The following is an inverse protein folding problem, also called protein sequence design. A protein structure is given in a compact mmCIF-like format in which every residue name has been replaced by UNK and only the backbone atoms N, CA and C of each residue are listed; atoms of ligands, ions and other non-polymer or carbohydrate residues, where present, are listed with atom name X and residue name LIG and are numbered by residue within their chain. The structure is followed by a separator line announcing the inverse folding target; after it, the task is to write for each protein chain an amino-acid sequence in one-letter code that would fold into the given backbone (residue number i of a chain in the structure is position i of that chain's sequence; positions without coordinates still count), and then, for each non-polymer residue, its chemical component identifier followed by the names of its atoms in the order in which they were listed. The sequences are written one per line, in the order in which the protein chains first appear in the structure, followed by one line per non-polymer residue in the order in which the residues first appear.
data_IF_350728683838
#
_entry.id   IF_350728683838
#
_cell.length_a   1.000
_cell.length_b   1.000
_cell.length_c   1.000
_cell.angle_alpha   90.00
_cell.angle_beta   90.00
_cell.angle_gamma   90.00
#
_symmetry.space_group_name_H-M   'P 1'
#
loop_
_entity.id
_entity.type
_entity.pdbx_description
1 polymer ?
#
# COMPACT_ATOMS: atom_id res chain seq x y z
N UNK A 1 -15.61 48.74 0.53
CA UNK A 1 -17.04 48.35 0.11
C UNK A 1 -17.37 47.37 -0.71
N UNK A 2 -18.17 46.23 0.16
CA UNK A 2 -18.75 45.12 -0.64
C UNK A 2 -19.94 44.87 0.30
N UNK A 3 -21.41 45.07 -0.25
CA UNK A 3 -22.07 44.89 0.41
C UNK A 3 -22.75 43.29 0.87
N UNK A 4 -23.46 43.49 2.15
CA UNK A 4 -23.76 42.22 2.64
C UNK A 4 -25.39 42.14 2.63
N UNK A 5 -25.90 41.88 1.90
CA UNK A 5 -27.50 41.63 1.98
C UNK A 5 -28.32 40.83 2.60
N UNK A 6 -28.72 41.01 3.29
CA UNK A 6 -29.34 39.99 4.98
C UNK A 6 -30.47 39.07 3.94
N UNK A 7 -30.28 38.05 3.56
CA UNK A 7 -31.60 37.44 3.41
C UNK A 7 -32.85 36.66 4.75
N UNK A 8 -33.94 37.65 4.84
CA UNK A 8 -34.99 37.83 6.40
C UNK A 8 -35.60 35.71 5.90
N UNK A 9 -35.56 35.18 7.01
CA UNK A 9 -36.31 33.94 6.82
C UNK A 9 -37.30 34.07 8.12
N UNK A 10 -38.22 33.74 7.34
CA UNK A 10 -39.55 33.74 8.03
C UNK A 10 -38.96 32.53 9.23
N UNK A 11 -40.45 32.54 10.67
CA UNK A 11 -39.97 32.02 11.60
C UNK A 11 -40.56 30.30 11.85
N UNK A 12 -41.12 30.05 10.65
CA UNK A 12 -41.68 28.60 10.66
C UNK A 12 -41.02 27.48 10.74
N UNK A 13 -39.64 27.08 10.29
CA UNK A 13 -38.82 25.98 10.23
C UNK A 13 -37.97 25.61 11.63
N UNK A 14 -38.35 25.62 12.45
CA UNK A 14 -37.35 25.40 13.82
C UNK A 14 -37.09 24.38 14.26
N UNK A 15 -37.96 23.39 13.55
CA UNK A 15 -38.50 21.60 14.60
C UNK A 15 -38.23 20.46 13.27
N UNK A 16 -37.13 20.88 12.74
CA UNK A 16 -36.21 19.41 11.52
C UNK A 16 -35.11 19.81 11.28
N UNK A 17 -33.96 20.33 12.20
CA UNK A 17 -32.86 19.84 12.18
C UNK A 17 -32.00 18.95 12.76
N UNK A 18 -32.85 17.58 13.29
CA UNK A 18 -32.24 16.48 13.93
C UNK A 18 -31.23 15.88 13.46
N UNK A 19 -30.04 16.44 13.95
CA UNK A 19 -28.98 15.23 13.92
C UNK A 19 -28.52 14.69 12.44
N UNK A 20 -27.47 15.53 11.70
CA UNK A 20 -26.78 14.68 10.85
C UNK A 20 -25.31 15.38 10.90
N UNK A 21 -24.68 15.44 12.47
CA UNK A 21 -23.47 15.03 12.54
C UNK A 21 -22.84 13.99 11.93
N UNK A 22 -22.83 14.15 10.23
CA UNK A 22 -22.07 13.31 9.46
C UNK A 22 -20.50 13.10 9.60
N UNK A 23 -20.35 12.14 10.71
CA UNK A 23 -19.19 11.27 10.79
C UNK A 23 -18.82 11.48 9.37
N UNK A 24 -17.47 12.13 9.15
CA UNK A 24 -17.03 11.82 8.00
C UNK A 24 -16.15 10.55 8.44
N UNK A 25 -16.70 9.71 8.27
CA UNK A 25 -15.73 8.41 7.74
C UNK A 25 -15.62 8.07 6.27
N UNK A 26 -14.48 8.52 6.24
CA UNK A 26 -14.36 8.40 4.91
C UNK A 26 -13.35 7.07 4.78
N UNK A 27 -14.70 6.41 4.36
CA UNK A 27 -14.30 4.47 4.49
C UNK A 27 -13.67 4.75 2.74
N UNK A 28 -12.54 4.67 2.63
CA UNK A 28 -11.35 4.00 1.51
C UNK A 28 -12.48 3.31 0.62
N UNK A 29 -13.33 3.82 -0.81
CA UNK A 29 -14.28 3.07 -1.55
C UNK A 29 -13.66 2.36 -2.20
N UNK A 30 -13.81 0.82 -2.03
CA UNK A 30 -13.11 -0.05 -3.18
C UNK A 30 -13.79 0.73 -4.90
N UNK A 31 -12.53 0.62 -5.53
CA UNK A 31 -12.54 0.75 -7.05
C UNK A 31 -12.04 -0.14 -7.94
N UNK A 32 -12.57 -0.96 -8.37
CA UNK A 32 -12.59 -2.11 -9.69
C UNK A 32 -11.53 -1.51 -10.53
N UNK A 33 -11.52 -0.47 -11.23
CA UNK A 33 -10.64 0.03 -11.93
C UNK A 33 -9.14 -0.12 -11.39
N UNK A 34 -9.26 0.64 -10.27
CA UNK A 34 -7.77 0.58 -9.38
C UNK A 34 -7.84 -0.40 -8.81
N UNK A 35 -8.33 -1.18 -8.81
CA UNK A 35 -8.00 -2.95 -8.16
C UNK A 35 -7.34 -3.70 -9.59
N UNK A 36 -8.00 -3.33 -11.11
CA UNK A 36 -7.30 -4.00 -11.77
C UNK A 36 -6.18 -3.44 -12.38
N UNK A 37 -5.87 -1.97 -12.31
CA UNK A 37 -4.72 -1.67 -12.32
C UNK A 37 -3.46 -2.36 -11.10
N UNK A 38 -3.75 -2.00 -9.65
CA UNK A 38 -2.70 -3.14 -8.92
C UNK A 38 -2.65 -4.61 -9.26
N UNK A 39 -3.52 -5.07 -10.22
CA UNK A 39 -3.13 -6.90 -10.41
C UNK A 39 -2.19 -6.31 -11.92
N UNK A 40 -2.20 -5.53 -12.59
CA UNK A 40 -0.96 -5.94 -13.77
C UNK A 40 0.23 -5.27 -13.28
N UNK A 41 0.20 -4.17 -12.01
CA UNK A 41 1.72 -3.92 -11.72
C UNK A 41 1.81 -4.96 -10.54
N UNK A 42 0.94 -5.62 -10.14
CA UNK A 42 1.46 -6.87 -9.46
C UNK A 42 1.93 -8.24 -10.01
N UNK A 43 1.22 -8.70 -11.60
CA UNK A 43 1.37 -9.36 -12.26
C UNK A 43 3.05 -8.42 -13.17
N UNK A 44 3.17 -7.46 -13.33
CA UNK A 44 4.31 -7.33 -13.76
C UNK A 44 5.76 -7.13 -12.62
N UNK A 45 5.50 -7.83 -11.96
CA UNK A 45 6.48 -7.73 -10.45
C UNK A 45 7.13 -9.10 -10.86
N UNK A 46 6.48 -10.21 -11.18
CA UNK A 46 6.68 -11.49 -11.74
C UNK A 46 7.95 -11.36 -12.80
N UNK A 47 8.06 -10.47 -13.87
CA UNK A 47 9.03 -10.53 -14.77
C UNK A 47 10.96 -10.43 -14.53
N UNK A 48 11.55 -10.36 -15.26
CA UNK A 48 13.06 -10.44 -14.94
C UNK A 48 13.01 -8.89 -14.43
N UNK A 49 14.28 -8.66 -13.51
CA UNK A 49 14.84 -7.36 -13.07
C UNK A 49 14.95 -6.29 -14.32
N UNK A 50 15.74 -6.76 -15.12
CA UNK A 50 15.92 -5.82 -16.35
C UNK A 50 14.26 -5.58 -17.31
N UNK A 51 13.34 -6.28 -17.59
CA UNK A 51 12.06 -6.26 -17.83
C UNK A 51 11.39 -4.91 -17.26
N UNK A 52 11.59 -5.31 -15.91
CA UNK A 52 10.86 -4.04 -14.90
C UNK A 52 11.49 -3.27 -15.01
N UNK A 53 12.98 -3.04 -14.71
CA UNK A 53 13.69 -1.91 -15.21
C UNK A 53 13.51 -1.08 -16.41
N UNK A 54 13.46 -1.64 -17.41
CA UNK A 54 12.97 -0.68 -18.65
C UNK A 54 11.58 -1.28 -19.00
N UNK A 55 10.81 -1.34 -18.20
CA UNK A 55 9.45 -1.41 -18.32
C UNK A 55 8.77 -2.00 -19.53
N UNK A 56 9.32 -3.05 -19.73
CA UNK A 56 9.42 -3.70 -21.37
C UNK A 56 8.59 -5.07 -21.11
N UNK A 57 8.15 -5.50 -20.25
CA UNK A 57 7.11 -6.63 -20.08
C UNK A 57 5.51 -6.93 -20.67
N UNK A 58 5.45 -7.44 -21.01
CA UNK A 58 3.71 -8.67 -21.45
C UNK A 58 2.60 -7.48 -20.36
N UNK A 59 3.12 -7.27 -19.42
CA UNK A 59 1.85 -6.48 -17.74
C UNK A 59 2.46 -5.07 -18.23
N UNK A 60 3.70 -4.72 -18.04
CA UNK A 60 3.68 -3.63 -18.29
C UNK A 60 3.24 -2.89 -19.24
N UNK A 61 3.14 -3.41 -19.92
CA UNK A 61 2.29 -3.03 -21.66
C UNK A 61 0.42 -2.30 -21.73
N UNK A 62 0.16 -2.98 -19.81
CA UNK A 62 -1.25 -2.39 -19.50
C UNK A 62 -0.95 -0.64 -18.77
N UNK A 63 -0.06 -0.44 -18.36
CA UNK A 63 0.64 0.73 -17.89
C UNK A 63 1.44 1.83 -18.53
N UNK A 64 1.59 1.74 -19.89
CA UNK A 64 2.90 2.38 -20.71
C UNK A 64 3.37 3.74 -20.50
N UNK A 65 2.39 4.44 -19.66
CA UNK A 65 3.17 5.76 -19.00
C UNK A 65 3.46 5.28 -17.36
N UNK A 66 4.17 4.41 -17.13
CA UNK A 66 4.54 3.72 -15.60
C UNK A 66 6.28 4.00 -15.97
N UNK A 67 6.54 4.86 -14.82
CA UNK A 67 8.46 4.98 -15.05
C UNK A 67 8.36 4.34 -13.95
N UNK A 68 9.27 3.62 -13.86
CA UNK A 68 9.90 3.01 -13.07
C UNK A 68 10.84 3.58 -12.39
N UNK A 69 10.78 3.79 -11.45
CA UNK A 69 12.22 4.31 -10.55
C UNK A 69 13.09 3.74 -9.94
N UNK A 70 12.78 2.67 -9.62
CA UNK A 70 13.81 2.16 -8.81
C UNK A 70 13.07 0.16 -8.39
N UNK A 71 14.31 -0.53 -8.72
CA UNK A 71 13.80 -2.83 -8.71
C UNK A 71 14.99 -2.64 -7.33
N UNK A 72 14.25 -3.16 -6.01
CA UNK A 72 14.93 -3.38 -4.93
C UNK A 72 14.82 -5.15 -4.94
N UNK A 73 16.13 -5.20 -4.80
CA UNK A 73 16.26 -6.76 -4.94
C UNK A 73 17.21 -7.35 -3.59
N UNK A 74 16.66 -8.68 -3.13
CA UNK A 74 17.35 -9.43 -2.11
C UNK A 74 17.43 -10.76 -2.81
N UNK A 75 18.48 -11.31 -3.08
CA UNK A 75 18.50 -12.54 -3.53
C UNK A 75 18.35 -13.77 -2.94
N UNK A 76 18.97 -13.35 -1.75
CA UNK A 76 19.38 -14.55 -0.54
C UNK A 76 18.21 -14.53 0.50
N UNK A 77 16.95 -13.55 0.61
CA UNK A 77 15.37 -13.42 1.12
C UNK A 77 15.57 -13.95 0.32
N UNK A 78 14.90 -14.33 -1.42
CA UNK A 78 14.28 -13.98 -2.29
C UNK A 78 13.36 -13.17 -2.59
N UNK A 79 13.76 -12.19 -2.27
CA UNK A 79 12.57 -10.65 -2.37
C UNK A 79 12.84 -10.02 -3.16
N UNK A 80 12.08 -9.22 -3.96
CA UNK A 80 11.59 -8.40 -5.08
C UNK A 80 11.11 -7.61 -5.22
N UNK A 81 10.95 -5.91 -5.16
CA UNK A 81 10.03 -5.30 -5.39
C UNK A 81 10.50 -4.08 -5.96
N UNK A 82 9.80 -3.14 -6.91
CA UNK A 82 9.85 -2.16 -7.83
C UNK A 82 9.27 -0.86 -7.26
N UNK A 83 9.40 0.03 -6.94
CA UNK A 83 8.84 1.54 -6.98
C UNK A 83 8.30 2.66 -8.09
N UNK A 84 7.36 2.87 -8.76
CA UNK A 84 7.43 3.48 -9.85
C UNK A 84 6.78 4.99 -9.29
N UNK A 85 6.06 5.50 -10.14
CA UNK A 85 5.29 6.91 -10.45
C UNK A 85 4.54 6.64 -12.09
N UNK A 86 3.46 6.79 -11.93
CA UNK A 86 2.43 7.34 -13.31
C UNK A 86 1.91 8.77 -13.09
N UNK A 87 1.02 9.32 -13.80
CA UNK A 87 0.48 10.76 -13.35
C UNK A 87 -0.27 10.66 -11.79
N UNK A 88 -0.94 9.93 -12.06
CA UNK A 88 -2.04 9.99 -10.33
C UNK A 88 -1.48 9.52 -9.48
N UNK A 89 -0.40 8.33 -9.63
CA UNK A 89 -0.08 7.69 -8.07
C UNK A 89 1.61 7.59 -8.06
N UNK A 90 2.16 7.20 -7.02
CA UNK A 90 3.18 6.66 -6.65
C UNK A 90 3.10 4.73 -6.14
N UNK A 91 3.30 4.04 -7.40
CA UNK A 91 3.28 2.26 -6.86
C UNK A 91 4.73 1.59 -6.22
N UNK A 92 4.11 0.87 -5.66
CA UNK A 92 5.29 -0.24 -5.05
C UNK A 92 4.27 -1.50 -5.29
N UNK A 93 5.14 -2.39 -5.68
CA UNK A 93 4.63 -3.52 -5.91
C UNK A 93 5.64 -4.84 -5.88
N UNK A 94 5.26 -5.52 -4.99
CA UNK A 94 6.14 -6.71 -4.22
C UNK A 94 5.84 -8.20 -5.09
N UNK A 95 6.93 -8.93 -5.90
CA UNK A 95 6.90 -10.24 -6.50
C UNK A 95 6.56 -11.12 -5.56
N UNK A 96 5.82 -11.40 -6.01
CA UNK A 96 5.46 -13.65 -5.63
C UNK A 96 6.43 -14.43 -5.41
N UNK A 97 6.41 -15.43 -5.30
CA UNK A 97 7.20 -16.82 -4.84
C UNK A 97 7.01 -17.21 -6.47
N UNK A 98 8.53 -17.62 -6.93
CA UNK A 98 8.31 -18.58 -8.58
C UNK A 98 7.65 -19.27 -8.42
N UNK A 99 7.81 -20.41 -7.14
CA UNK A 99 7.20 -21.76 -7.02
C UNK A 99 6.22 -21.97 -6.33
N UNK A 100 4.86 -20.80 -6.24
CA UNK A 100 3.63 -21.16 -5.52
C UNK A 100 3.53 -22.18 -5.07
N UNK A 101 3.16 -23.90 -5.78
CA UNK A 101 2.63 -24.36 -5.10
C UNK A 101 4.00 -25.26 -4.09
N UNK A 102 5.34 -25.50 -4.20
CA UNK A 102 6.49 -25.68 -3.33
C UNK A 102 6.56 -25.00 -1.99
N UNK A 103 6.03 -23.37 -2.15
CA UNK A 103 6.36 -22.23 -1.38
C UNK A 103 4.97 -23.09 -0.03
N UNK A 104 3.75 -22.96 -0.70
CA UNK A 104 2.76 -23.33 -0.17
C UNK A 104 3.10 -24.40 0.83
N UNK A 105 3.82 -25.65 0.59
CA UNK A 105 3.79 -26.88 1.45
C UNK A 105 5.12 -26.34 2.20
N UNK A 106 6.06 -25.85 1.98
CA UNK A 106 7.14 -25.25 2.69
C UNK A 106 6.63 -24.49 4.10
N UNK A 107 5.49 -23.94 3.88
CA UNK A 107 5.15 -22.35 4.95
C UNK A 107 5.39 -22.88 6.18
N UNK A 108 6.17 -22.30 6.63
CA UNK A 108 6.60 -22.43 8.42
C UNK A 108 5.77 -21.30 9.01
N UNK A 109 4.43 -21.76 9.83
CA UNK A 109 3.84 -20.98 10.52
C UNK A 109 4.14 -20.59 11.66
N UNK A 110 5.08 -19.90 11.82
CA UNK A 110 5.93 -19.58 13.23
C UNK A 110 5.65 -17.80 13.20
N UNK A 111 4.76 -17.29 13.91
CA UNK A 111 5.12 -16.00 14.54
C UNK A 111 6.42 -15.50 14.82
N UNK A 112 5.92 -14.24 15.17
CA UNK A 112 7.20 -13.30 15.64
C UNK A 112 6.63 -12.07 15.88
N UNK A 113 6.85 -11.55 16.84
CA UNK A 113 6.51 -10.27 17.30
C UNK A 113 6.36 -8.56 16.44
N UNK A 114 5.48 -8.17 16.19
CA UNK A 114 5.73 -7.17 15.12
C UNK A 114 6.39 -6.00 16.28
N UNK A 115 7.20 -5.07 15.99
CA UNK A 115 8.26 -4.12 16.53
C UNK A 115 7.17 -2.63 16.78
N UNK A 116 5.98 -2.54 17.27
CA UNK A 116 5.66 -1.24 16.74
C UNK A 116 4.57 -0.53 18.26
N UNK A 117 5.42 0.32 19.13
CA UNK A 117 4.51 0.82 20.19
C UNK A 117 3.28 0.86 20.35
N UNK A 118 2.63 0.91 18.98
CA UNK A 118 1.07 1.18 19.15
C UNK A 118 0.22 -0.05 18.63
N UNK A 119 1.30 -1.06 18.89
CA UNK A 119 0.49 -2.51 18.05
C UNK A 119 0.72 -3.58 19.46
N UNK A 120 -0.18 -3.41 20.45
CA UNK A 120 0.12 -4.62 21.41
C UNK A 120 -0.57 -5.95 20.95
N UNK A 121 0.33 -6.53 21.86
CA UNK A 121 0.33 -7.84 21.37
C UNK A 121 0.25 -8.57 19.89
N UNK A 122 0.48 -7.76 18.89
CA UNK A 122 0.81 -7.74 17.27
C UNK A 122 1.80 -8.87 17.23
N UNK A 123 1.56 -9.81 16.19
CA UNK A 123 2.57 -10.66 15.61
C UNK A 123 2.08 -11.22 14.35
N UNK A 124 3.30 -11.35 13.86
CA UNK A 124 3.40 -11.17 12.24
C UNK A 124 4.25 -13.15 11.47
N UNK A 125 4.16 -13.28 10.60
CA UNK A 125 4.73 -14.39 10.16
C UNK A 125 6.17 -14.40 10.02
N UNK A 126 7.29 -14.69 10.44
CA UNK A 126 8.62 -14.77 10.53
C UNK A 126 8.70 -14.39 9.10
N UNK A 127 8.91 -15.45 8.51
CA UNK A 127 9.23 -15.66 6.60
C UNK A 127 9.07 -14.52 6.10
N UNK A 128 7.75 -13.52 5.70
CA UNK A 128 7.58 -12.68 5.42
C UNK A 128 7.65 -11.31 5.71
N UNK A 129 7.80 -11.17 6.92
CA UNK A 129 8.75 -10.03 7.76
C UNK A 129 9.86 -10.36 7.88
N UNK A 130 10.59 -11.28 7.61
CA UNK A 130 12.29 -10.86 7.16
C UNK A 130 12.29 -10.63 5.63
N UNK A 131 12.12 -11.12 4.76
CA UNK A 131 11.74 -10.61 3.75
C UNK A 131 11.28 -9.40 2.75
N UNK A 132 10.45 -8.74 3.75
CA UNK A 132 9.92 -7.35 3.79
C UNK A 132 11.17 -6.48 4.31
N UNK A 133 11.74 -6.84 5.66
CA UNK A 133 12.63 -6.25 6.54
C UNK A 133 13.95 -6.15 5.58
N UNK A 134 14.20 -6.97 4.76
CA UNK A 134 15.96 -7.00 3.66
C UNK A 134 15.46 -6.07 2.45
N UNK A 135 14.61 -5.41 2.30
CA UNK A 135 14.10 -4.44 0.73
C UNK A 135 13.66 -2.91 2.15
N UNK A 136 12.78 -3.13 3.04
CA UNK A 136 12.80 -1.82 4.33
C UNK A 136 13.15 -0.63 4.15
N UNK A 137 14.77 -0.87 4.43
CA UNK A 137 15.29 0.96 4.45
C UNK A 137 15.42 1.40 3.21
N UNK A 138 15.79 0.66 2.39
CA UNK A 138 16.22 1.16 0.91
C UNK A 138 14.81 1.60 0.25
N UNK A 139 13.76 1.16 0.72
CA UNK A 139 12.34 1.24 -0.12
C UNK A 139 11.84 2.46 0.74
N UNK A 140 11.88 2.67 1.40
CA UNK A 140 11.75 3.79 3.18
C UNK A 140 12.19 5.28 2.29
N UNK A 141 13.79 4.86 1.98
CA UNK A 141 14.50 6.25 1.76
C UNK A 141 13.73 6.61 0.30
N UNK A 142 13.62 5.40 -0.77
CA UNK A 142 12.74 6.25 -1.81
C UNK A 142 11.82 6.66 -1.89
N UNK A 143 10.62 5.80 -1.13
CA UNK A 143 9.62 6.50 -0.49
C UNK A 143 9.96 7.79 -0.38
N UNK A 144 10.31 8.28 0.54
CA UNK A 144 10.39 9.78 0.69
C UNK A 144 10.76 10.44 0.41
N UNK A 145 11.62 9.90 -0.83
CA UNK A 145 12.35 11.03 -2.34
C UNK A 145 10.89 11.04 -3.12
N UNK A 146 10.36 9.87 -3.25
CA UNK A 146 9.14 10.26 -4.25
C UNK A 146 7.79 10.90 -3.80
N UNK A 147 7.64 10.94 -2.45
CA UNK A 147 6.54 11.42 -1.82
C UNK A 147 7.12 12.75 -2.07
N UNK A 148 7.70 13.69 -1.29
CA UNK A 148 8.55 14.83 -1.94
C UNK A 148 8.78 15.34 -3.20
N UNK A 149 9.39 14.35 -4.25
CA UNK A 149 8.68 15.09 -6.06
C UNK A 149 7.78 15.14 -6.46
N UNK A 150 6.40 14.22 -5.89
CA UNK A 150 4.90 14.21 -5.96
C UNK A 150 4.01 14.28 -4.80
N UNK A 151 4.02 15.37 -3.99
CA UNK A 151 3.41 15.34 -2.47
C UNK A 151 1.78 15.24 -2.67
N UNK A 152 1.20 15.04 -3.91
CA UNK A 152 0.05 14.82 -3.86
C UNK A 152 -0.71 13.49 -4.27
N UNK A 153 0.27 12.91 -4.47
CA UNK A 153 0.12 11.90 -5.42
C UNK A 153 0.08 10.36 -4.18
N UNK A 154 -0.91 9.98 -4.07
CA UNK A 154 -1.43 8.83 -3.44
C UNK A 154 -0.41 7.89 -3.56
N UNK A 155 0.29 7.01 -2.37
CA UNK A 155 0.73 5.56 -2.91
C UNK A 155 0.44 3.84 -2.81
N UNK A 156 -0.01 3.61 -3.90
CA UNK A 156 -0.44 2.58 -3.91
C UNK A 156 0.15 1.46 -3.97
N UNK A 157 0.32 0.45 -2.64
CA UNK A 157 1.42 -0.79 -2.71
C UNK A 157 0.31 -1.78 -2.96
N UNK A 158 0.79 -2.89 -3.67
CA UNK A 158 0.41 -4.34 -4.71
C UNK A 158 0.92 -5.48 -4.38
N UNK A 159 0.52 -6.61 -4.48
CA UNK A 159 1.70 -7.50 -4.66
C UNK A 159 0.10 -8.88 -4.49
N UNK A 160 0.94 -10.02 -5.20
CA UNK A 160 0.20 -11.30 -5.51
C UNK A 160 0.83 -12.44 -4.44
N UNK A 161 0.12 -13.17 -3.96
CA UNK A 161 0.78 -14.36 -2.76
C UNK A 161 1.93 -14.13 -1.93
N UNK A 162 2.93 -14.07 -1.86
CA UNK A 162 3.77 -13.66 -1.34
C UNK A 162 4.47 -12.54 -1.10
N UNK A 163 3.92 -12.00 -2.09
CA UNK A 163 4.60 -10.32 -2.90
C UNK A 163 3.26 -9.53 -1.58
N UNK A 164 2.16 -10.45 -2.20
CA UNK A 164 0.93 -9.47 -1.13
C UNK A 164 0.73 -9.55 0.21
N UNK A 165 1.85 -10.48 1.06
CA UNK A 165 1.68 -10.39 2.26
C UNK A 165 3.06 -9.34 2.68
N UNK A 166 3.88 -9.55 1.59
CA UNK A 166 5.13 -7.83 1.91
C UNK A 166 4.09 -6.95 1.62
N UNK A 167 3.17 -6.74 0.71
CA UNK A 167 2.92 -5.82 0.69
C UNK A 167 1.80 -4.63 1.81
N UNK A 168 0.88 -6.16 2.87
CA UNK A 168 0.56 -4.92 3.68
C UNK A 168 1.21 -5.09 4.78
N UNK A 169 2.69 -5.88 4.80
CA UNK A 169 3.64 -5.36 6.21
C UNK A 169 4.08 -4.06 5.82
N UNK A 170 4.35 -3.67 4.37
CA UNK A 170 4.95 -2.54 4.01
C UNK A 170 3.67 -1.34 4.45
N UNK A 171 2.83 -1.59 3.86
CA UNK A 171 1.82 -0.62 4.42
C UNK A 171 1.71 -0.44 5.34
N UNK A 172 1.66 -1.00 6.36
CA UNK A 172 1.72 -1.25 7.42
C UNK A 172 2.87 -0.69 8.07
N UNK A 173 4.03 -0.89 7.87
CA UNK A 173 5.26 -0.31 8.64
C UNK A 173 5.35 1.58 7.85
N UNK A 174 4.74 1.76 6.61
CA UNK A 174 4.78 2.89 5.72
C UNK A 174 4.28 4.11 6.73
N UNK A 175 2.63 3.28 6.74
CA UNK A 175 1.32 4.17 7.76
C UNK A 175 2.28 4.54 9.21
N UNK A 176 2.70 3.70 9.68
CA UNK A 176 2.65 3.77 10.72
C UNK A 176 3.97 4.93 10.89
N UNK A 177 5.27 4.94 10.23
CA UNK A 177 5.87 5.94 10.55
C UNK A 177 5.14 7.46 9.68
N UNK A 178 4.66 7.35 8.38
CA UNK A 178 4.33 8.49 8.32
C UNK A 178 3.20 9.50 9.55
N UNK A 179 2.42 8.62 10.19
CA UNK A 179 1.69 8.88 11.18
C UNK A 179 2.63 9.70 12.48
N UNK A 180 3.51 9.02 12.64
CA UNK A 180 4.61 9.24 13.75
C UNK A 180 5.08 10.64 13.36
N UNK A 181 5.43 10.70 11.80
CA UNK A 181 6.16 12.64 11.58
C UNK A 181 5.21 13.38 11.34
N UNK A 182 3.78 13.03 11.08
CA UNK A 182 2.81 13.85 11.11
C UNK A 182 2.54 14.36 9.98
N UNK A 183 2.93 13.41 9.04
CA UNK A 183 2.47 14.09 7.34
C UNK A 183 3.54 12.39 6.48
N UNK A 184 2.38 12.67 5.63
CA UNK A 184 2.42 11.59 4.94
C UNK A 184 1.55 11.18 3.75
N UNK A 185 2.04 10.84 2.54
CA UNK A 185 0.87 10.54 1.42
C UNK A 185 -0.22 9.66 2.03
N UNK A 186 -1.61 9.62 1.23
CA UNK A 186 -2.30 8.44 1.32
C UNK A 186 -1.88 7.29 1.21
N UNK A 187 -2.02 6.33 1.83
CA UNK A 187 -1.81 5.07 1.04
C UNK A 187 -3.18 4.40 0.68
N UNK A 188 -2.71 2.73 -0.51
CA UNK A 188 -3.95 2.60 -1.35
C UNK A 188 -3.53 0.88 -0.78
N UNK A 189 -3.78 0.13 -0.38
CA UNK A 189 -3.41 -1.14 -0.40
C UNK A 189 -4.30 -2.06 -1.17
N UNK A 190 -4.01 -3.10 -2.23
CA UNK A 190 -4.70 -3.88 -2.94
C UNK A 190 -3.71 -5.41 -3.56
N UNK A 191 -4.24 -6.67 -2.39
CA UNK A 191 -3.43 -7.42 -2.32
C UNK A 191 -3.83 -8.53 -3.27
N UNK A 192 -3.54 -9.68 -3.94
CA UNK A 192 -3.91 -10.55 -4.44
C UNK A 192 -3.71 -12.08 -4.24
N UNK A 193 -5.01 -12.87 -3.58
CA UNK A 193 -4.05 -14.14 -3.27
C UNK A 193 -3.10 -14.31 -1.65
N UNK A 194 -3.37 -13.16 -1.15
CA UNK A 194 -2.04 -13.35 0.09
C UNK A 194 -2.94 -13.94 1.04
N UNK A 195 -1.65 -14.77 1.68
CA UNK A 195 -1.88 -15.26 2.66
C UNK A 195 -1.66 -14.27 4.02
N UNK A 196 -2.59 -15.62 5.09
CA UNK A 196 -3.04 -14.33 6.51
C UNK A 196 -1.57 -13.72 7.00
N UNK A 197 -1.22 -12.38 7.47
CA UNK A 197 -0.20 -11.83 7.87
C UNK A 197 0.08 -12.05 8.94
N UNK A 198 -0.68 -12.08 9.72
CA UNK A 198 -0.26 -11.42 11.21
C UNK A 198 -1.64 -12.17 12.14
N UNK A 199 -1.63 -11.92 13.52
CA UNK A 199 -2.84 -12.20 14.38
C UNK A 199 -3.56 -11.24 14.25
N UNK A 200 -4.97 -11.81 15.27
CA UNK A 200 -5.76 -11.15 15.22
C UNK A 200 -5.58 -9.74 15.77
N UNK A 201 -4.84 -8.89 16.76
CA UNK A 201 -4.06 -8.03 17.18
C UNK A 201 -3.52 -6.93 15.77
N UNK A 202 -2.67 -7.60 15.31
CA UNK A 202 -2.35 -6.74 14.11
C UNK A 202 -3.27 -6.75 12.71
N UNK A 203 -3.99 -7.40 12.94
CA UNK A 203 -5.26 -7.44 12.13
C UNK A 203 -6.27 -6.08 12.16
N UNK A 204 -6.87 -5.91 13.83
CA UNK A 204 -7.55 -4.98 13.79
C UNK A 204 -6.42 -3.67 14.23
N UNK A 205 -5.25 -3.26 14.58
CA UNK A 205 -4.49 -2.56 14.48
C UNK A 205 -4.63 -1.19 13.28
N UNK A 206 -3.93 -2.44 12.28
CA UNK A 206 -3.58 -2.29 10.76
C UNK A 206 -5.43 -1.25 10.20
#
# INVERSE_FOLDING_TARGET
MFSVSHCRLSPSAFLFLLLLLCSCGVQAAYSETLAMSALYFSKASSCDVPSIGNWSCDSCAMHPSFQVKKVFENATEGALAYMGVNEDRIVISFRGSQNIPNWISDLDFKQITYPNATCEGCSVHRGFYHSFLSLRNEMWEELQRLVAEYPRRPVLITGHSLGGAMAVLAAADFAAQAYAIGAGPQFELYTFGAPRVGNEAFTAWM
#
